data_IF_934604987458
#
_entry.id   IF_934604987458
#
_cell.length_a   1.000
_cell.length_b   1.000
_cell.length_c   1.000
_cell.angle_alpha   90.00
_cell.angle_beta   90.00
_cell.angle_gamma   90.00
#
_symmetry.space_group_name_H-M   'P 1'
#
loop_
_entity.id
_entity.type
_entity.pdbx_description
1 polymer ?
#
# COMPACT_ATOMS: atom_id res chain seq x y z
N UNK A 1 -22.47 11.19 0.05
CA UNK A 1 -21.78 12.24 -0.73
C UNK A 1 -22.07 13.37 0.19
N UNK A 2 -20.57 14.02 0.37
CA UNK A 2 -21.19 15.02 1.02
C UNK A 2 -21.19 16.09 0.37
N UNK A 3 -21.73 17.05 0.54
CA UNK A 3 -22.30 18.34 -0.56
C UNK A 3 -20.74 19.06 -1.78
N UNK A 4 -19.35 18.41 -1.00
CA UNK A 4 -18.12 18.94 -1.84
C UNK A 4 -18.36 17.78 -2.77
N UNK A 5 -18.68 16.35 -2.62
CA UNK A 5 -18.12 15.40 -3.41
C UNK A 5 -18.75 15.73 -4.91
N UNK A 6 -17.40 16.10 -6.13
CA UNK A 6 -18.34 15.90 -7.68
C UNK A 6 -17.72 14.65 -8.16
N UNK A 7 -18.83 14.43 -8.95
CA UNK A 7 -18.07 13.08 -9.54
C UNK A 7 -17.20 13.21 -10.85
N UNK A 8 -15.84 12.81 -10.22
CA UNK A 8 -14.37 13.35 -11.39
C UNK A 8 -14.74 12.34 -12.77
N UNK A 9 -15.25 12.85 -13.60
CA UNK A 9 -15.04 12.00 -14.67
C UNK A 9 -13.93 11.60 -15.45
N UNK A 10 -12.63 12.18 -14.91
CA UNK A 10 -11.30 12.42 -15.67
C UNK A 10 -10.79 11.34 -16.20
N UNK A 11 -9.93 10.70 -17.43
CA UNK A 11 -9.71 9.53 -18.15
C UNK A 11 -8.71 9.37 -16.96
N UNK A 12 -9.21 7.83 -16.63
CA UNK A 12 -7.74 6.50 -15.70
C UNK A 12 -7.04 5.96 -16.55
N UNK A 13 -5.94 5.81 -16.48
CA UNK A 13 -5.12 4.43 -16.68
C UNK A 13 -4.35 3.81 -15.51
N UNK A 14 -4.92 2.54 -15.70
CA UNK A 14 -4.78 1.69 -14.26
C UNK A 14 -3.58 0.69 -15.36
N UNK A 15 -2.76 0.49 -14.96
CA UNK A 15 -1.41 -0.33 -15.31
C UNK A 15 -1.31 -1.42 -13.93
N UNK A 16 -1.74 -2.73 -14.16
CA UNK A 16 -1.42 -4.06 -13.06
C UNK A 16 -0.58 -4.63 -13.96
N UNK A 17 0.96 -5.04 -13.31
CA UNK A 17 2.08 -5.84 -13.43
C UNK A 17 2.10 -6.42 -12.34
N UNK A 18 2.02 -7.77 -12.77
CA UNK A 18 1.89 -8.99 -12.21
C UNK A 18 2.87 -9.84 -12.43
N UNK A 19 3.69 -10.62 -11.67
CA UNK A 19 4.24 -11.36 -11.55
C UNK A 19 3.72 -12.83 -12.11
N UNK A 20 4.69 -13.24 -12.89
CA UNK A 20 3.81 -14.87 -13.51
C UNK A 20 3.35 -15.63 -12.59
N UNK A 21 3.90 -16.10 -11.67
CA UNK A 21 3.46 -17.05 -10.54
C UNK A 21 2.77 -16.66 -9.65
N UNK A 22 1.85 -15.16 -9.53
CA UNK A 22 1.38 -14.69 -8.39
C UNK A 22 -0.26 -15.01 -9.27
N UNK A 23 -1.22 -15.63 -8.30
CA UNK A 23 -2.69 -15.47 -8.81
C UNK A 23 -3.17 -13.90 -8.75
N UNK A 24 -3.25 -13.31 -9.73
CA UNK A 24 -4.38 -11.84 -9.50
C UNK A 24 -5.48 -12.24 -9.40
N UNK A 25 -6.36 -13.17 -8.94
CA UNK A 25 -7.19 -13.48 -8.81
C UNK A 25 -7.90 -12.83 -6.90
N UNK A 26 -8.89 -11.62 -7.57
CA UNK A 26 -9.35 -11.14 -6.08
C UNK A 26 -8.16 -9.86 -5.70
N UNK A 27 -7.33 -9.31 -7.01
CA UNK A 27 -6.31 -8.31 -6.42
C UNK A 27 -6.97 -6.81 -6.22
N UNK A 28 -6.25 -6.03 -5.77
CA UNK A 28 -6.67 -4.71 -5.25
C UNK A 28 -6.70 -4.26 -6.83
N UNK A 29 -6.12 -4.39 -7.60
CA UNK A 29 -6.47 -3.74 -8.84
C UNK A 29 -7.62 -4.13 -9.30
N UNK A 30 -8.07 -5.17 -9.70
CA UNK A 30 -9.31 -5.89 -9.76
C UNK A 30 -10.38 -5.10 -9.46
N UNK A 31 -10.12 -5.14 -8.20
CA UNK A 31 -11.63 -4.29 -7.38
C UNK A 31 -11.63 -3.13 -7.71
N UNK A 32 -10.28 -1.93 -7.84
CA UNK A 32 -10.35 -1.12 -8.30
C UNK A 32 -11.58 -0.52 -10.00
N UNK A 33 -10.85 -1.76 -10.43
CA UNK A 33 -11.38 -1.23 -11.86
C UNK A 33 -12.87 -1.71 -11.95
N UNK A 34 -13.36 -2.44 -11.05
CA UNK A 34 -14.74 -2.94 -11.03
C UNK A 34 -15.49 -2.16 -10.63
N UNK A 35 -14.74 -1.04 -9.40
CA UNK A 35 -15.42 -0.17 -8.86
C UNK A 35 -15.53 1.11 -9.60
N UNK A 36 -14.28 1.77 -10.47
CA UNK A 36 -14.55 2.54 -11.47
C UNK A 36 -15.60 2.79 -12.51
N UNK A 37 -15.83 1.58 -13.13
CA UNK A 37 -16.54 0.85 -14.25
C UNK A 37 -17.61 1.86 -14.39
N UNK A 38 -18.63 1.64 -13.47
CA UNK A 38 -19.81 2.99 -13.22
C UNK A 38 -19.37 4.15 -13.81
N UNK A 39 -18.52 5.08 -12.93
CA UNK A 39 -18.22 6.12 -12.76
C UNK A 39 -17.53 7.11 -14.43
N UNK A 40 -16.52 5.84 -14.73
CA UNK A 40 -16.17 6.02 -16.08
C UNK A 40 -16.80 6.21 -17.96
N UNK A 41 -16.97 6.47 -18.66
CA UNK A 41 -16.97 6.23 -20.12
C UNK A 41 -16.48 5.16 -20.16
N UNK A 42 -16.57 4.52 -21.41
CA UNK A 42 -15.80 3.16 -21.67
C UNK A 42 -14.45 3.63 -22.26
N UNK A 43 -14.63 4.96 -22.87
CA UNK A 43 -13.54 5.49 -22.81
C UNK A 43 -12.21 6.36 -22.29
N UNK A 44 -12.35 6.83 -20.86
CA UNK A 44 -12.21 7.47 -19.77
C UNK A 44 -11.38 6.50 -18.87
N UNK A 45 -11.30 5.31 -19.20
CA UNK A 45 -10.96 4.46 -18.41
C UNK A 45 -9.83 3.14 -19.07
N UNK A 46 -8.92 3.08 -19.03
CA UNK A 46 -8.07 1.69 -19.32
C UNK A 46 -7.78 1.27 -18.32
N UNK A 47 -7.68 -0.14 -18.79
CA UNK A 47 -7.11 -1.50 -17.49
C UNK A 47 -5.95 -2.34 -18.14
N UNK A 48 -5.19 -1.92 -17.94
CA UNK A 48 -4.13 -3.23 -18.68
C UNK A 48 -3.76 -3.98 -17.44
N UNK A 49 -3.87 -5.60 -17.46
CA UNK A 49 -3.26 -6.65 -16.31
C UNK A 49 -2.39 -7.30 -17.16
N UNK A 50 -0.58 -6.93 -16.96
CA UNK A 50 0.53 -6.96 -17.69
C UNK A 50 1.22 -8.52 -16.32
N UNK A 51 0.97 -9.78 -17.29
CA UNK A 51 1.76 -10.02 -16.55
C UNK A 51 3.17 -10.49 -17.10
N UNK A 52 3.91 -10.60 -16.31
CA UNK A 52 5.50 -10.29 -16.57
C UNK A 52 6.54 -11.41 -15.97
N UNK A 53 7.59 -11.71 -16.00
CA UNK A 53 8.77 -12.34 -15.92
C UNK A 53 9.84 -11.65 -16.73
N UNK A 54 10.90 -11.29 -16.22
CA UNK A 54 12.27 -11.02 -16.48
C UNK A 54 13.45 -11.52 -16.14
N UNK A 55 12.96 -13.16 -15.95
CA UNK A 55 14.17 -13.87 -15.57
C UNK A 55 15.40 -14.32 -16.76
N UNK A 56 15.50 -14.19 -18.03
CA UNK A 56 16.28 -13.80 -18.98
C UNK A 56 15.93 -12.83 -19.72
N UNK A 57 17.61 -12.35 -20.33
CA UNK A 57 17.03 -11.49 -21.42
C UNK A 57 16.66 -11.46 -22.36
N UNK A 58 16.08 -12.39 -23.18
CA UNK A 58 14.90 -12.68 -23.75
C UNK A 58 13.55 -12.68 -23.40
N UNK A 59 13.13 -12.80 -21.71
CA UNK A 59 12.26 -12.67 -21.50
C UNK A 59 12.02 -10.82 -21.26
N UNK A 60 12.82 -10.18 -20.80
CA UNK A 60 13.13 -8.93 -20.75
C UNK A 60 12.87 -8.17 -22.02
N UNK A 61 13.42 -8.77 -23.20
CA UNK A 61 13.32 -7.91 -24.48
C UNK A 61 11.71 -8.03 -25.14
N UNK A 62 11.03 -9.16 -24.96
CA UNK A 62 9.76 -9.65 -24.80
C UNK A 62 8.88 -8.55 -24.07
N UNK A 63 9.10 -8.41 -22.85
CA UNK A 63 8.36 -7.19 -22.01
C UNK A 63 8.68 -5.67 -22.25
N UNK A 64 9.85 -5.33 -23.15
CA UNK A 64 9.91 -4.16 -24.08
C UNK A 64 9.49 -3.69 -24.50
N UNK A 65 9.05 -5.32 -25.87
CA UNK A 65 8.27 -5.41 -26.90
C UNK A 65 6.99 -5.15 -26.73
N UNK A 66 6.30 -6.08 -25.55
CA UNK A 66 5.08 -5.53 -25.24
C UNK A 66 4.62 -4.14 -24.73
N UNK A 67 5.60 -3.73 -24.00
CA UNK A 67 4.95 -2.52 -23.52
C UNK A 67 5.32 -0.92 -24.60
N UNK A 68 5.81 -1.38 -25.56
CA UNK A 68 6.12 -0.48 -26.82
C UNK A 68 4.96 -1.06 -27.44
N UNK A 69 4.29 -1.66 -27.48
CA UNK A 69 3.10 -2.42 -28.23
C UNK A 69 1.78 -1.18 -27.60
N UNK A 70 1.38 -1.45 -26.41
CA UNK A 70 0.78 -0.98 -25.18
C UNK A 70 1.20 0.65 -25.38
N UNK A 71 1.71 1.04 -25.46
CA UNK A 71 2.50 2.59 -25.46
C UNK A 71 1.71 2.87 -27.12
N UNK A 72 2.24 2.39 -28.23
CA UNK A 72 1.50 2.49 -29.18
C UNK A 72 -0.12 2.51 -29.68
N UNK A 73 -0.69 1.52 -29.20
CA UNK A 73 -2.12 1.42 -28.87
C UNK A 73 -2.53 2.42 -28.07
N UNK A 74 -2.44 2.81 -26.68
CA UNK A 74 -2.49 4.17 -26.03
C UNK A 74 -2.95 5.55 -27.09
N UNK A 75 -1.64 5.72 -28.01
CA UNK A 75 -1.30 6.72 -28.58
C UNK A 75 -2.02 6.94 -29.91
N UNK A 76 -2.40 5.43 -30.24
CA UNK A 76 -3.37 5.65 -31.27
C UNK A 76 -4.96 5.68 -31.16
N UNK A 77 -5.23 5.65 -30.29
CA UNK A 77 -6.71 5.99 -29.39
C UNK A 77 -6.76 7.44 -29.28
N UNK A 78 -5.70 7.95 -28.93
CA UNK A 78 -5.26 9.41 -28.25
C UNK A 78 -5.58 9.37 -26.87
N UNK A 79 -5.73 7.87 -26.65
CA UNK A 79 -5.43 8.21 -24.98
C UNK A 79 -4.95 9.21 -24.12
N UNK A 80 -5.31 10.59 -23.30
CA UNK A 80 -4.00 10.89 -22.60
C UNK A 80 -4.95 10.87 -20.90
N UNK A 81 -4.19 9.90 -19.92
CA UNK A 81 -4.73 9.94 -18.49
C UNK A 81 -4.10 11.02 -17.96
N UNK A 82 -5.22 11.75 -17.43
CA UNK A 82 -5.35 12.69 -16.13
C UNK A 82 -4.63 12.20 -15.11
N UNK A 83 -4.90 10.45 -14.46
CA UNK A 83 -4.74 9.97 -13.51
C UNK A 83 -3.71 8.50 -14.16
N UNK A 84 -3.21 8.04 -13.37
CA UNK A 84 -2.38 7.00 -13.55
C UNK A 84 -2.04 5.73 -12.51
N UNK A 85 -2.39 4.96 -12.57
CA UNK A 85 -2.86 4.26 -11.15
C UNK A 85 -1.52 2.54 -11.64
N UNK A 86 -0.26 2.73 -10.81
CA UNK A 86 0.41 1.74 -11.57
C UNK A 86 0.29 0.85 -10.10
N UNK A 87 0.10 -0.77 -10.70
CA UNK A 87 -0.06 -1.73 -9.31
C UNK A 87 0.95 -2.46 -9.70
N UNK A 88 2.10 -2.80 -8.46
CA UNK A 88 2.85 -3.65 -8.71
C UNK A 88 2.80 -5.24 -8.01
N UNK A 89 2.47 -6.31 -8.29
CA UNK A 89 2.02 -7.27 -7.70
C UNK A 89 3.08 -8.62 -7.74
N UNK A 90 4.32 -8.55 -6.84
CA UNK A 90 5.41 -9.45 -6.57
C UNK A 90 5.62 -10.03 -5.27
N UNK A 91 6.77 -10.55 -5.04
CA UNK A 91 7.33 -10.55 -3.67
C UNK A 91 8.57 -10.41 -3.88
N UNK A 92 9.27 -10.20 -2.43
CA UNK A 92 10.54 -9.62 -2.22
C UNK A 92 11.31 -10.96 -1.45
N UNK A 93 12.70 -10.62 -1.86
CA UNK A 93 13.80 -11.61 -1.32
C UNK A 93 13.74 -11.32 0.18
N UNK A 94 14.37 -12.44 0.88
CA UNK A 94 14.03 -11.82 2.36
C UNK A 94 15.75 -11.39 2.99
N UNK A 95 16.93 -11.54 2.46
CA UNK A 95 17.80 -11.23 2.95
C UNK A 95 18.22 -9.47 2.52
N UNK A 96 17.85 -9.26 1.43
CA UNK A 96 18.22 -8.34 0.48
C UNK A 96 17.12 -7.05 0.19
N UNK A 97 15.80 -7.34 0.59
CA UNK A 97 14.88 -6.65 0.64
C UNK A 97 14.38 -6.26 -1.46
N UNK A 98 15.20 -7.24 -1.97
CA UNK A 98 15.41 -7.16 -3.61
C UNK A 98 13.66 -7.66 -4.15
N UNK A 99 13.27 -7.39 -5.20
CA UNK A 99 12.10 -7.54 -5.73
C UNK A 99 12.33 -8.92 -6.56
N UNK A 100 11.38 -10.21 -7.01
CA UNK A 100 11.33 -11.03 -7.57
C UNK A 100 10.62 -10.46 -8.94
N UNK A 101 11.67 -10.68 -10.27
CA UNK A 101 11.36 -10.17 -11.33
C UNK A 101 11.24 -11.44 -12.22
N UNK A 102 11.22 -12.50 -11.87
CA UNK A 102 10.71 -13.55 -13.24
C UNK A 102 11.57 -14.78 -12.68
N UNK A 103 11.80 -16.05 -13.60
CA UNK A 103 12.31 -16.96 -13.03
C UNK A 103 13.35 -17.42 -14.17
N UNK A 104 14.53 -17.75 -14.16
CA UNK A 104 15.45 -18.75 -15.10
C UNK A 104 14.81 -20.06 -16.08
N UNK A 105 14.97 -20.16 -16.84
CA UNK A 105 14.60 -21.12 -17.69
C UNK A 105 15.26 -23.00 -16.72
N UNK A 106 14.40 -23.56 -16.18
CA UNK A 106 14.52 -24.57 -17.10
C UNK A 106 13.69 -25.60 -17.23
N UNK A 107 13.47 -26.20 -18.50
CA UNK A 107 12.54 -26.69 -18.96
C UNK A 107 10.88 -26.55 -18.35
N UNK A 108 10.28 -26.20 -19.49
CA UNK A 108 8.38 -26.13 -19.95
C UNK A 108 7.81 -25.36 -18.64
N UNK A 109 7.16 -24.40 -18.21
CA UNK A 109 5.60 -24.31 -17.57
C UNK A 109 4.69 -23.25 -18.03
N UNK A 110 3.64 -23.96 -18.68
CA UNK A 110 2.49 -23.18 -19.37
C UNK A 110 1.40 -24.10 -18.04
N UNK A 111 0.27 -23.07 -18.47
CA UNK A 111 -1.46 -23.33 -17.98
C UNK A 111 -1.82 -24.57 -18.98
N UNK A 112 -2.29 -25.97 -17.94
CA UNK A 112 -3.09 -26.88 -18.22
C UNK A 112 -3.09 -27.93 -16.76
N UNK A 113 -4.26 -28.80 -16.90
CA UNK A 113 -5.08 -29.40 -15.97
C UNK A 113 -3.93 -30.73 -15.53
N UNK A 114 -2.36 -30.52 -16.09
CA UNK A 114 -1.45 -31.37 -15.35
C UNK A 114 -0.36 -31.08 -15.42
N UNK A 115 0.10 -31.06 -14.18
CA UNK A 115 1.41 -30.22 -13.22
C UNK A 115 2.18 -28.54 -13.44
N UNK A 116 1.96 -28.32 -11.68
CA UNK A 116 2.77 -27.55 -11.23
C UNK A 116 4.03 -28.14 -10.57
N UNK A 117 5.34 -28.46 -11.10
CA UNK A 117 5.90 -29.00 -10.37
C UNK A 117 7.72 -28.73 -10.44
N UNK A 118 7.91 -27.08 -9.98
CA UNK A 118 8.87 -26.34 -10.07
C UNK A 118 10.33 -26.77 -10.29
N UNK A 119 11.07 -26.55 -10.81
CA UNK A 119 12.51 -26.16 -10.41
C UNK A 119 12.90 -24.87 -11.30
N UNK A 120 13.44 -24.19 -10.53
CA UNK A 120 14.28 -23.12 -11.02
C UNK A 120 13.86 -21.59 -9.89
N UNK A 121 15.36 -21.05 -9.52
CA UNK A 121 15.21 -20.04 -8.80
C UNK A 121 14.76 -19.33 -8.96
N UNK A 122 13.95 -18.25 -8.44
CA UNK A 122 13.32 -16.87 -8.45
C UNK A 122 14.28 -15.89 -8.74
N UNK A 123 14.55 -15.30 -9.91
CA UNK A 123 15.69 -14.06 -10.04
C UNK A 123 15.13 -12.65 -9.02
N UNK A 124 15.99 -12.79 -8.20
CA UNK A 124 15.70 -11.47 -7.13
C UNK A 124 16.30 -10.09 -8.17
N UNK A 125 15.91 -9.27 -8.30
CA UNK A 125 16.45 -7.72 -8.92
C UNK A 125 16.49 -6.57 -7.87
N UNK A 126 18.04 -6.21 -8.14
CA UNK A 126 17.68 -5.08 -7.29
C UNK A 126 16.61 -4.09 -7.06
N UNK A 127 16.19 -3.16 -6.24
CA UNK A 127 15.05 -2.29 -6.65
C UNK A 127 15.22 -1.59 -7.86
N UNK A 128 16.07 -0.76 -8.62
CA UNK A 128 16.79 0.15 -9.07
C UNK A 128 16.27 -0.62 -10.64
N UNK A 129 17.20 -2.05 -10.79
CA UNK A 129 16.89 -2.55 -12.07
C UNK A 129 15.90 -3.14 -12.29
N UNK A 130 15.15 -3.71 -11.06
CA UNK A 130 13.69 -3.90 -11.09
C UNK A 130 12.81 -3.15 -12.08
N UNK A 131 12.82 -2.03 -11.57
CA UNK A 131 11.97 -0.81 -12.07
C UNK A 131 12.79 -0.04 -13.55
N UNK A 132 13.97 -0.07 -13.83
CA UNK A 132 14.36 0.12 -15.29
C UNK A 132 14.12 -0.74 -15.97
N UNK A 133 13.82 -2.05 -15.89
CA UNK A 133 13.04 -3.14 -16.55
C UNK A 133 11.62 -2.85 -17.00
N UNK A 134 10.85 -2.90 -15.31
CA UNK A 134 9.34 -2.76 -15.56
C UNK A 134 8.60 -1.43 -16.57
N UNK A 135 9.60 -0.39 -16.18
CA UNK A 135 9.09 1.16 -17.16
C UNK A 135 9.81 0.47 -18.49
N UNK A 136 10.35 0.03 -18.59
CA UNK A 136 10.86 0.16 -20.18
C UNK A 136 10.22 0.32 -21.56
N UNK A 137 10.09 0.46 -22.58
CA UNK A 137 9.41 0.43 -23.87
C UNK A 137 9.06 1.52 -23.71
N UNK A 138 8.90 2.80 -23.44
CA UNK A 138 8.33 4.02 -23.15
C UNK A 138 7.40 4.16 -22.30
N UNK A 139 6.88 3.22 -21.48
CA UNK A 139 5.73 3.24 -20.60
C UNK A 139 5.95 4.33 -19.68
N UNK A 140 7.40 4.75 -19.09
CA UNK A 140 7.90 5.49 -18.27
C UNK A 140 7.17 7.04 -18.35
N UNK A 141 6.59 7.42 -19.95
CA UNK A 141 6.07 8.32 -19.79
C UNK A 141 4.82 9.18 -18.96
N UNK A 142 4.60 7.74 -18.47
CA UNK A 142 3.22 7.75 -17.60
C UNK A 142 3.34 7.38 -15.86
N UNK A 143 4.75 7.52 -15.63
CA UNK A 143 5.04 7.05 -14.40
C UNK A 143 4.89 8.49 -13.52
N UNK A 144 5.28 9.73 -14.02
CA UNK A 144 5.40 11.13 -13.78
C UNK A 144 3.94 11.45 -12.95
N UNK A 145 3.85 11.98 -11.61
CA UNK A 145 2.49 12.18 -11.22
C UNK A 145 1.78 10.80 -10.99
N UNK A 146 1.82 10.40 -11.17
CA UNK A 146 1.32 8.24 -10.59
C UNK A 146 1.32 7.95 -9.19
N UNK A 147 0.15 7.42 -9.18
CA UNK A 147 0.16 6.88 -7.73
C UNK A 147 1.03 5.04 -7.85
N UNK A 148 1.44 4.40 -7.17
CA UNK A 148 2.45 3.62 -7.32
C UNK A 148 1.72 2.70 -6.35
N UNK A 149 1.37 1.23 -6.26
CA UNK A 149 0.93 0.39 -5.38
C UNK A 149 2.60 -0.76 -5.77
N UNK A 150 2.86 -0.84 -4.12
CA UNK A 150 3.38 -1.63 -4.00
C UNK A 150 3.24 -3.08 -3.50
N UNK A 151 2.26 -3.88 -3.96
CA UNK A 151 2.35 -5.29 -3.32
C UNK A 151 2.78 -6.43 -3.59
N UNK A 152 3.87 -5.89 -2.54
CA UNK A 152 5.41 -6.60 -2.23
C UNK A 152 5.72 -6.88 -0.79
N UNK A 153 5.74 -8.07 -0.79
CA UNK A 153 6.26 -8.42 0.81
C UNK A 153 6.99 -7.35 1.27
N UNK A 154 7.36 -7.54 2.67
CA UNK A 154 7.72 -6.13 3.29
C UNK A 154 9.21 -5.87 3.56
N UNK A 155 9.85 -7.11 2.91
CA UNK A 155 11.39 -6.90 3.46
C UNK A 155 11.78 -5.98 2.45
N UNK A 156 11.24 -5.39 1.30
CA UNK A 156 11.84 -4.07 0.53
C UNK A 156 11.48 -2.79 1.14
N UNK A 157 10.60 -2.71 2.32
CA UNK A 157 11.53 -1.38 3.09
C UNK A 157 11.35 -1.72 4.41
N UNK A 158 11.64 -2.84 4.80
CA UNK A 158 12.14 -3.15 6.20
C UNK A 158 14.21 -2.84 6.07
N UNK A 159 14.60 -3.41 4.71
CA UNK A 159 15.83 -3.64 4.33
C UNK A 159 16.15 -1.99 4.08
N UNK A 160 16.98 -1.32 5.07
CA UNK A 160 17.24 -0.21 4.77
C UNK A 160 17.36 0.24 3.13
N UNK A 161 18.84 -0.55 3.09
CA UNK A 161 19.68 -0.20 1.31
C UNK A 161 18.37 -0.57 -0.21
N UNK A 162 17.26 -1.04 0.01
CA UNK A 162 16.42 -1.87 -0.72
C UNK A 162 15.63 -0.60 -0.44
N UNK A 163 15.17 0.26 0.78
CA UNK A 163 14.39 0.93 0.74
C UNK A 163 15.13 2.41 0.21
N UNK A 164 16.26 2.47 0.51
CA UNK A 164 16.71 3.63 0.11
C UNK A 164 16.70 3.87 -1.65
N UNK A 165 16.65 2.76 -1.92
CA UNK A 165 16.67 2.55 -3.96
C UNK A 165 15.18 2.87 -3.84
N UNK A 166 14.55 2.41 -3.68
CA UNK A 166 13.15 2.22 -3.69
C UNK A 166 12.84 4.26 -3.49
N UNK A 167 12.96 4.47 -2.75
CA UNK A 167 12.71 6.35 -2.34
C UNK A 167 13.33 6.72 -3.43
N UNK A 168 14.78 6.41 -4.07
CA UNK A 168 15.13 7.13 -4.93
C UNK A 168 14.48 6.72 -6.72
N UNK A 169 13.85 5.64 -6.65
CA UNK A 169 13.05 5.54 -7.86
C UNK A 169 11.87 6.04 -7.62
N UNK A 170 11.19 6.35 -6.65
CA UNK A 170 10.28 7.56 -6.79
C UNK A 170 10.55 8.42 -7.19
N UNK A 171 10.95 9.20 -6.72
CA UNK A 171 12.17 10.65 -7.30
C UNK A 171 12.32 10.39 -8.59
N UNK A 172 12.99 9.72 -9.31
CA UNK A 172 13.36 9.53 -10.88
C UNK A 172 12.37 9.39 -11.51
N UNK A 173 11.26 8.41 -10.82
CA UNK A 173 10.08 8.84 -11.93
C UNK A 173 9.14 9.57 -11.64
N UNK A 174 9.63 10.45 -10.96
CA UNK A 174 8.62 11.56 -10.61
C UNK A 174 7.20 11.13 -10.37
N UNK A 175 7.51 10.03 -9.50
CA UNK A 175 5.69 9.36 -8.68
C UNK A 175 5.47 10.07 -7.99
N UNK A 176 4.03 10.62 -7.54
CA UNK A 176 3.67 11.44 -7.13
C UNK A 176 3.09 10.87 -5.39
N UNK A 177 2.41 9.78 -5.76
CA UNK A 177 1.82 9.04 -4.41
C UNK A 177 2.71 7.37 -4.58
N UNK A 178 2.99 7.04 -3.25
CA UNK A 178 3.44 5.37 -3.51
C UNK A 178 2.82 4.84 -2.31
N UNK A 179 2.14 3.32 -2.07
CA UNK A 179 2.00 2.57 -1.30
C UNK A 179 2.62 1.69 -1.01
N UNK A 180 3.49 1.17 0.46
CA UNK A 180 3.78 0.05 0.75
C UNK A 180 3.86 -0.71 1.61
N UNK A 181 3.87 -2.05 2.05
CA UNK A 181 3.52 -2.31 3.41
C UNK A 181 4.33 -3.30 4.14
N UNK A 182 4.66 -3.22 5.22
CA UNK A 182 5.35 -4.10 5.94
C UNK A 182 5.91 -4.84 6.59
N UNK A 183 4.50 -6.02 6.05
CA UNK A 183 4.59 -7.03 6.38
C UNK A 183 5.71 -8.39 5.37
N UNK A 184 6.52 -8.97 6.59
CA UNK A 184 7.07 -10.08 5.14
C UNK A 184 6.72 -11.01 4.35
N UNK A 185 5.19 -11.65 5.19
CA UNK A 185 4.55 -12.45 4.57
C UNK A 185 2.92 -11.92 3.72
N UNK A 186 2.84 -10.80 2.86
CA UNK A 186 2.09 -9.96 2.53
C UNK A 186 1.07 -10.42 1.80
N UNK A 187 -0.18 -10.11 2.18
CA UNK A 187 -0.73 -10.57 1.95
C UNK A 187 -2.09 -9.49 0.92
N UNK A 188 -2.12 -9.31 -0.07
CA UNK A 188 -2.64 -8.19 -1.10
C UNK A 188 -3.76 -7.94 -1.07
N UNK A 189 -4.51 -8.96 -0.73
CA UNK A 189 -5.98 -9.13 -0.73
C UNK A 189 -6.79 -7.91 0.99
N UNK A 190 -6.03 -8.33 1.79
CA UNK A 190 -5.61 -7.48 3.26
C UNK A 190 -6.20 -5.95 2.51
N UNK A 191 -5.43 -5.32 1.47
CA UNK A 191 -6.10 -3.97 0.81
C UNK A 191 -6.96 -3.54 0.77
N UNK A 192 -7.41 -4.83 0.26
CA UNK A 192 -9.10 -4.28 -0.62
C UNK A 192 -9.76 -3.62 -0.45
N UNK A 193 -10.13 -3.46 0.99
CA UNK A 193 -11.30 -2.37 2.01
C UNK A 193 -10.46 -0.70 1.54
N UNK A 194 -9.00 -0.88 1.80
CA UNK A 194 -8.24 0.33 1.97
C UNK A 194 -8.19 0.84 0.38
N UNK A 195 -8.13 0.17 -0.45
CA UNK A 195 -7.89 0.26 -1.95
C UNK A 195 -9.77 1.08 -2.17
N UNK A 196 -10.78 0.11 -2.11
CA UNK A 196 -12.09 0.44 -2.14
C UNK A 196 -11.89 1.74 -1.92
N UNK A 197 -11.85 1.89 -0.54
CA UNK A 197 -12.20 3.76 0.19
C UNK A 197 -11.56 5.01 -0.79
N UNK A 198 -10.10 4.42 -1.24
CA UNK A 198 -9.15 5.51 -2.38
C UNK A 198 -9.71 5.38 -2.96
N UNK A 199 -10.41 4.18 -4.18
CA UNK A 199 -11.06 4.66 -5.52
C UNK A 199 -12.40 5.47 -5.12
N UNK A 200 -13.38 5.40 -4.54
CA UNK A 200 -14.32 6.02 -3.87
C UNK A 200 -13.80 7.39 -3.99
N UNK A 201 -13.06 7.88 -2.50
CA UNK A 201 -12.90 8.90 -2.59
C UNK A 201 -11.46 9.91 -3.14
N UNK A 202 -10.91 9.27 -3.68
CA UNK A 202 -9.69 10.49 -4.30
C UNK A 202 -10.07 9.78 -6.06
N UNK A 203 -10.36 8.77 -6.37
CA UNK A 203 -10.36 8.96 -8.11
C UNK A 203 -11.95 8.84 -8.41
N UNK A 204 -12.92 8.47 -7.16
CA UNK A 204 -14.37 8.99 -7.58
C UNK A 204 -14.37 10.53 -7.18
N UNK A 205 -14.30 10.77 -5.97
CA UNK A 205 -14.85 12.29 -5.87
C UNK A 205 -13.93 13.14 -5.19
N UNK A 206 -12.56 13.03 -6.48
CA UNK A 206 -11.77 13.77 -6.17
C UNK A 206 -10.87 14.53 -5.45
N UNK A 207 -10.77 13.76 -3.78
CA UNK A 207 -9.81 14.43 -3.19
C UNK A 207 -8.56 13.78 -3.05
N UNK A 208 -7.96 14.52 -2.53
CA UNK A 208 -6.74 14.75 -2.24
C UNK A 208 -6.07 13.35 -1.65
N UNK A 209 -5.34 12.53 -1.57
CA UNK A 209 -4.93 11.90 -0.61
C UNK A 209 -4.78 11.85 0.59
N UNK A 210 -3.91 12.98 1.30
CA UNK A 210 -3.35 13.42 2.55
C UNK A 210 -4.64 14.05 3.49
N UNK A 211 -5.33 14.60 2.35
CA UNK A 211 -6.87 14.80 3.29
C UNK A 211 -7.90 13.39 3.84
N UNK A 212 -7.75 12.54 2.80
CA UNK A 212 -8.75 11.43 3.08
C UNK A 212 -8.14 10.49 3.94
N UNK A 213 -6.69 10.09 3.98
CA UNK A 213 -5.58 9.49 4.38
C UNK A 213 -6.50 8.74 5.66
N UNK A 214 -6.80 9.37 6.56
CA UNK A 214 -7.45 9.11 8.09
C UNK A 214 -8.69 8.16 7.72
N UNK A 215 -9.54 8.38 6.82
CA UNK A 215 -10.46 7.69 6.06
C UNK A 215 -10.27 6.05 5.84
N UNK A 216 -9.12 6.44 4.91
CA UNK A 216 -8.88 4.99 4.34
C UNK A 216 -8.20 3.85 5.33
N UNK A 217 -7.77 4.58 6.06
CA UNK A 217 -7.00 3.42 7.86
C UNK A 217 -8.12 3.38 8.09
N UNK A 218 -9.24 4.53 8.91
CA UNK A 218 -10.52 3.73 9.33
C UNK A 218 -11.40 2.33 8.84
N UNK A 219 -11.41 2.15 7.85
CA UNK A 219 -12.09 1.51 6.94
C UNK A 219 -11.52 0.29 6.66
N UNK A 220 -10.05 -0.20 7.37
CA UNK A 220 -9.15 -0.63 6.98
C UNK A 220 -8.66 -1.49 7.55
N UNK A 221 -9.01 -2.04 9.06
CA UNK A 221 -8.66 -2.77 10.21
C UNK A 221 -8.26 -4.56 9.86
N UNK A 222 -8.28 -5.19 8.84
CA UNK A 222 -8.33 -6.41 8.46
C UNK A 222 -6.71 -6.04 8.07
N UNK A 223 -5.82 -4.65 7.32
CA UNK A 223 -4.75 -4.36 6.82
C UNK A 223 -4.24 -4.04 8.47
N UNK A 224 -4.95 -3.29 9.17
CA UNK A 224 -4.48 -2.78 10.34
C UNK A 224 -3.90 -4.23 11.21
N UNK A 225 -4.17 -5.07 11.14
CA UNK A 225 -3.83 -6.36 12.07
C UNK A 225 -2.76 -7.10 11.28
N UNK A 226 -2.35 -6.64 9.99
CA UNK A 226 -1.25 -7.41 9.13
C UNK A 226 -0.11 -6.28 8.96
N UNK A 227 0.01 -5.29 8.46
CA UNK A 227 0.94 -4.67 7.77
C UNK A 227 0.23 -3.07 8.38
N UNK A 228 1.63 -2.60 8.61
CA UNK A 228 1.78 -1.11 8.31
C UNK A 228 1.79 -0.34 6.93
N UNK A 229 1.45 0.70 6.91
CA UNK A 229 1.29 1.61 5.49
C UNK A 229 2.15 2.37 5.60
N UNK A 230 3.32 1.73 4.39
CA UNK A 230 4.57 3.53 4.06
C UNK A 230 3.50 3.96 3.31
N UNK A 231 3.56 5.48 3.08
CA UNK A 231 3.42 6.07 2.34
C UNK A 231 4.18 7.09 2.08
N UNK A 232 4.91 7.30 0.48
CA UNK A 232 5.44 8.11 0.39
C UNK A 232 4.96 9.00 -0.25
N UNK A 233 4.70 10.63 -0.07
CA UNK A 233 3.86 11.44 -1.20
C UNK A 233 5.32 12.49 -1.47
N UNK A 234 5.52 12.39 -2.89
CA UNK A 234 6.19 14.12 -3.48
C UNK A 234 5.79 15.14 -3.72
N UNK A 235 5.76 16.44 -3.09
CA UNK A 235 5.53 17.50 -3.47
C UNK A 235 5.85 18.08 -5.03
N UNK A 236 5.68 17.70 -6.04
CA UNK A 236 5.78 18.13 -7.17
C UNK A 236 5.37 19.48 -7.71
N UNK A 237 5.63 20.24 -8.22
CA UNK A 237 4.69 21.30 -8.97
C UNK A 237 4.02 21.35 -9.65
N UNK A 238 4.15 19.78 -10.41
CA UNK A 238 3.30 19.25 -11.43
C UNK A 238 1.66 18.75 -10.80
N UNK A 239 1.10 19.17 -11.15
CA UNK A 239 -0.49 18.73 -10.56
C UNK A 239 -1.29 18.35 -11.89
N UNK A 240 -1.39 17.34 -12.50
CA UNK A 240 -2.56 16.60 -13.47
C UNK A 240 -3.87 16.62 -13.38
N UNK A 241 -4.49 17.20 -11.73
CA UNK A 241 -5.63 17.40 -11.63
C UNK A 241 -5.76 19.14 -11.71
N UNK A 242 -7.31 19.24 -12.12
CA UNK A 242 -8.01 20.52 -11.59
C UNK A 242 -8.17 20.74 -10.19
N UNK A 243 -7.76 22.06 -9.69
CA UNK A 243 -7.71 22.41 -8.68
C UNK A 243 -9.21 22.12 -7.65
N UNK A 244 -9.07 21.94 -6.73
CA UNK A 244 -10.41 21.09 -5.75
C UNK A 244 -11.33 22.80 -6.10
N UNK A 245 -12.72 22.41 -5.14
CA UNK A 245 -13.31 23.44 -5.33
C UNK A 245 -13.40 24.27 -3.87
N UNK A 246 -12.28 23.80 -2.66
CA UNK A 246 -11.51 24.64 -1.88
C UNK A 246 -10.65 25.70 -2.46
N UNK A 247 -9.79 24.83 -3.20
CA UNK A 247 -8.24 25.45 -4.01
C UNK A 247 -8.97 26.60 -4.79
N UNK A 248 -10.18 26.36 -5.79
CA UNK A 248 -10.89 27.82 -5.84
C UNK A 248 -11.42 28.43 -5.26
N UNK A 249 -11.91 28.43 -4.21
CA UNK A 249 -12.17 29.46 -2.97
C UNK A 249 -11.10 29.85 -2.29
N UNK A 250 -10.71 29.26 -2.27
CA UNK A 250 -9.18 29.81 -1.24
C UNK A 250 -7.71 31.00 -2.17
N UNK A 251 -8.14 30.62 -3.55
CA UNK A 251 -7.36 31.37 -4.23
C UNK A 251 -6.26 30.51 -4.86
N UNK A 252 -5.89 30.24 -6.28
CA UNK A 252 -5.28 29.57 -6.80
C UNK A 252 -3.64 30.41 -6.10
N UNK A 253 -2.98 29.86 -5.13
CA UNK A 253 -1.75 30.48 -4.79
C UNK A 253 -0.57 29.58 -5.88
N UNK A 254 -0.32 29.59 -6.82
CA UNK A 254 0.49 29.03 -7.67
C UNK A 254 2.03 29.09 -6.69
N UNK A 255 1.89 28.59 -5.70
CA UNK A 255 3.51 28.72 -4.99
C UNK A 255 4.98 28.44 -6.35
N UNK A 256 5.33 29.71 -5.93
CA UNK A 256 6.43 29.46 -7.15
C UNK A 256 7.55 28.86 -6.61
N UNK A 257 7.85 28.17 -7.20
CA UNK A 257 8.85 26.91 -6.49
C UNK A 257 8.76 26.05 -5.18
N UNK A 258 7.92 25.44 -5.86
CA UNK A 258 7.73 24.51 -4.15
C UNK A 258 8.87 23.40 -4.25
N UNK A 259 9.69 23.54 -3.31
CA UNK A 259 10.70 22.85 -3.12
C UNK A 259 10.22 21.47 -3.48
N UNK A 260 10.48 20.63 -3.93
CA UNK A 260 10.54 19.62 -4.16
C UNK A 260 11.24 18.77 -3.16
N UNK A 261 9.72 18.40 -2.50
CA UNK A 261 10.10 17.57 -1.11
C UNK A 261 9.25 16.16 -1.00
N UNK A 262 9.84 15.01 -0.46
CA UNK A 262 9.50 13.53 -0.16
C UNK A 262 9.15 13.42 1.41
N UNK A 263 8.12 13.35 1.30
CA UNK A 263 7.53 12.93 2.67
C UNK A 263 6.91 11.60 2.96
N UNK A 264 7.91 10.95 3.46
CA UNK A 264 7.91 9.08 3.85
C UNK A 264 7.14 9.14 5.13
N UNK A 265 5.62 8.83 5.46
CA UNK A 265 4.71 8.34 6.19
C UNK A 265 4.30 7.11 6.50
N UNK A 266 5.12 6.73 7.59
CA UNK A 266 4.64 5.33 8.14
C UNK A 266 3.70 5.25 9.41
N UNK A 267 2.04 4.79 8.70
CA UNK A 267 0.81 4.58 9.41
C UNK A 267 1.05 2.94 10.37
N UNK A 268 1.29 3.27 11.95
CA UNK A 268 1.43 1.69 12.30
C UNK A 268 0.03 2.00 13.20
N UNK A 269 -0.74 0.47 12.65
CA UNK A 269 -1.92 0.29 13.50
C UNK A 269 -1.77 -0.20 14.89
N UNK A 270 -2.24 0.02 16.02
CA UNK A 270 -1.83 -0.46 17.34
C UNK A 270 -3.21 -0.73 17.90
N UNK A 271 -3.10 -2.09 18.40
CA UNK A 271 -4.29 -2.64 19.64
C UNK A 271 -3.99 -3.34 20.69
N UNK A 272 -4.59 -2.76 21.78
CA UNK A 272 -4.11 -3.55 23.08
C UNK A 272 -3.95 -4.75 22.98
N UNK A 273 -4.50 -5.37 22.81
CA UNK A 273 -4.51 -7.35 22.38
C UNK A 273 -3.92 -7.77 21.12
N UNK A 274 -3.79 -6.97 19.83
CA UNK A 274 -3.60 -7.63 19.08
C UNK A 274 -1.98 -7.41 18.11
N UNK A 275 -2.23 -6.29 18.69
CA UNK A 275 -0.92 -5.25 17.88
C UNK A 275 -0.28 -4.07 19.29
N UNK A 276 0.13 -4.49 19.64
CA UNK A 276 0.62 -4.05 21.33
C UNK A 276 1.74 -2.88 20.76
N UNK A 277 1.65 -1.45 20.69
CA UNK A 277 2.31 -0.39 20.24
C UNK A 277 3.17 -0.70 18.74
N UNK A 278 1.84 -1.43 17.93
CA UNK A 278 2.20 -1.54 16.84
C UNK A 278 3.13 -2.63 16.20
N UNK A 279 3.38 -3.29 17.25
CA UNK A 279 4.08 -5.03 16.85
C UNK A 279 3.34 -6.39 16.90
N UNK A 280 3.43 -6.86 15.72
CA UNK A 280 2.56 -8.14 15.22
C UNK A 280 2.39 -8.85 17.08
N UNK A 281 1.52 -9.41 17.45
CA UNK A 281 1.38 -10.88 17.92
C UNK A 281 1.03 -11.73 17.49
N UNK A 282 2.38 -13.08 17.11
CA UNK A 282 2.26 -13.91 16.81
C UNK A 282 1.40 -14.94 17.13
N UNK A 283 0.50 -15.12 15.49
CA UNK A 283 -0.67 -16.21 15.61
C UNK A 283 -0.49 -17.28 16.75
N UNK A 284 0.49 -17.82 16.52
CA UNK A 284 0.89 -18.81 17.50
C UNK A 284 1.50 -18.99 18.14
N UNK A 285 1.96 -19.31 19.38
CA UNK A 285 2.60 -19.87 20.35
C UNK A 285 4.10 -20.14 19.85
N UNK A 286 5.30 -19.60 19.94
CA UNK A 286 6.51 -19.94 19.82
C UNK A 286 7.07 -21.48 20.10
N UNK A 287 6.71 -21.48 21.35
CA UNK A 287 7.09 -22.60 22.43
C UNK A 287 6.14 -23.63 22.17
N UNK A 288 4.82 -23.55 21.89
CA UNK A 288 3.38 -24.81 22.23
C UNK A 288 2.80 -24.96 20.24
N UNK A 289 3.12 -23.85 19.66
CA UNK A 289 2.22 -23.82 19.13
C UNK A 289 0.58 -23.67 18.60
N UNK A 290 0.10 -23.10 19.54
CA UNK A 290 -0.68 -23.01 19.86
C UNK A 290 -1.43 -21.90 19.83
N UNK A 291 -2.57 -21.75 18.75
CA UNK A 291 -3.37 -20.96 18.25
C UNK A 291 -4.11 -20.14 18.63
N UNK A 292 -3.93 -18.61 18.78
CA UNK A 292 -4.06 -17.39 19.47
C UNK A 292 -4.65 -17.61 21.07
N UNK A 293 -3.06 -18.09 21.73
CA UNK A 293 -3.17 -18.14 23.31
C UNK A 293 -3.33 -17.27 23.97
N UNK A 294 -2.90 -16.22 23.30
CA UNK A 294 -2.35 -15.71 23.91
C UNK A 294 -3.54 -13.98 25.10
N UNK A 295 -3.27 -14.21 26.57
CA UNK A 295 -3.67 -13.55 27.91
C UNK A 295 -2.72 -12.16 27.99
N UNK A 296 -3.16 -10.63 28.19
CA UNK A 296 -2.37 -9.96 28.46
C UNK A 296 -2.73 -10.10 29.91
N UNK A 297 -1.25 -9.50 30.48
CA UNK A 297 -0.84 -9.41 31.68
C UNK A 297 -0.94 -8.35 32.22
N UNK A 298 -2.03 -7.60 32.71
CA UNK A 298 -2.40 -6.66 33.62
C UNK A 298 -1.55 -6.78 34.79
N UNK A 299 -0.37 -5.86 34.25
CA UNK A 299 0.37 -5.72 35.36
C UNK A 299 -0.36 -4.25 36.17
N UNK A 300 -0.60 -4.71 37.36
CA UNK A 300 -1.31 -3.62 38.70
C UNK A 300 -0.56 -2.42 38.62
N UNK A 301 -0.32 -1.33 37.57
CA UNK A 301 0.00 -0.18 37.72
C UNK A 301 -1.39 0.60 38.09
N UNK A 302 -1.00 1.36 38.68
CA UNK A 302 -1.67 2.78 39.10
C UNK A 302 -2.82 3.12 38.30
N UNK A 303 -4.04 3.14 38.59
CA UNK A 303 -5.11 3.96 37.25
C UNK A 303 -4.76 4.34 36.32
N UNK A 304 -3.43 5.68 36.73
CA UNK A 304 -3.69 6.50 35.51
C UNK A 304 -2.06 6.69 34.73
N UNK A 305 -0.78 5.88 35.05
CA UNK A 305 0.26 5.65 34.08
C UNK A 305 0.02 4.39 33.16
N UNK A 306 0.00 4.50 31.70
CA UNK A 306 0.06 3.67 30.39
C UNK A 306 1.36 3.41 30.56
N UNK A 307 1.18 1.91 30.63
CA UNK A 307 2.54 1.17 30.83
C UNK A 307 3.66 1.37 29.90
N UNK A 308 4.67 1.67 29.75
CA UNK A 308 5.63 1.85 28.41
C UNK A 308 5.86 0.05 28.14
N UNK A 309 5.46 -0.79 28.91
CA UNK A 309 5.18 -2.06 28.21
C UNK A 309 4.51 -2.98 28.61
N UNK A 310 3.81 -3.71 27.30
CA UNK A 310 2.54 -4.78 27.47
C UNK A 310 3.32 -6.19 27.54
N UNK A 311 2.76 -6.96 28.40
CA UNK A 311 2.76 -8.41 28.54
C UNK A 311 2.22 -9.44 28.34
N UNK A 312 2.52 -10.51 27.35
CA UNK A 312 1.00 -11.29 27.14
C UNK A 312 1.74 -12.87 27.42
N UNK A 313 0.88 -13.43 27.58
CA UNK A 313 1.50 -15.12 28.42
C UNK A 313 0.36 -15.99 27.41
N UNK A 314 0.89 -17.13 26.81
CA UNK A 314 0.54 -18.24 26.27
C UNK A 314 -0.53 -19.08 27.22
N UNK A 315 -1.67 -18.99 27.18
CA UNK A 315 -2.76 -19.90 28.31
C UNK A 315 -2.33 -20.93 28.12
N UNK A 316 -1.48 -21.82 27.53
CA UNK A 316 -1.15 -23.38 27.44
C UNK A 316 0.15 -23.86 27.98
N UNK A 317 1.04 -22.53 27.71
CA UNK A 317 2.57 -23.23 27.99
C UNK A 317 3.12 -21.93 29.10
N UNK A 318 2.38 -21.07 29.09
CA UNK A 318 2.90 -19.67 30.42
C UNK A 318 4.04 -19.18 29.63
N UNK A 319 4.75 -19.80 28.43
CA UNK A 319 5.47 -18.63 28.04
C UNK A 319 5.04 -17.48 27.48
N UNK A 320 5.99 -15.99 27.72
CA UNK A 320 5.42 -14.98 27.63
C UNK A 320 6.28 -14.24 26.76
N UNK A 321 5.63 -12.88 25.92
CA UNK A 321 6.22 -11.89 25.27
C UNK A 321 6.16 -10.44 25.75
N UNK A 322 6.95 -9.90 25.91
CA UNK A 322 7.07 -8.57 26.25
C UNK A 322 7.20 -7.43 24.76
N UNK A 323 6.53 -6.59 25.16
CA UNK A 323 6.73 -5.49 23.67
C UNK A 323 6.66 -3.97 24.85
N UNK A 324 7.52 -3.29 24.08
CA UNK A 324 8.26 -2.22 24.96
C UNK A 324 7.26 -1.01 24.01
N UNK A 325 6.98 0.20 24.15
CA UNK A 325 6.47 1.40 23.44
C UNK A 325 8.08 2.16 22.95
N UNK A 326 7.98 2.19 21.70
CA UNK A 326 8.56 3.37 21.05
C UNK A 326 8.21 4.69 21.14
N UNK A 327 9.54 5.27 21.64
CA UNK A 327 9.15 6.57 22.06
C UNK A 327 9.54 7.42 20.76
N UNK A 328 9.38 7.21 19.39
CA UNK A 328 10.04 8.09 18.79
C UNK A 328 8.45 8.53 18.43
N UNK A 329 8.89 10.14 17.76
CA UNK A 329 7.71 11.16 17.26
C UNK A 329 6.74 10.70 16.71
N UNK A 330 5.84 10.10 17.03
CA UNK A 330 4.71 9.56 16.45
C UNK A 330 3.76 10.53 17.07
N UNK A 331 2.59 10.91 15.65
CA UNK A 331 1.48 12.01 16.18
C UNK A 331 0.51 10.35 16.37
N UNK A 332 -0.22 9.96 17.45
CA UNK A 332 -0.95 9.44 18.01
C UNK A 332 -2.38 9.77 17.44
N UNK A 333 -3.13 9.23 16.70
CA UNK A 333 -4.27 9.27 15.95
C UNK A 333 -5.02 8.60 16.77
N UNK A 334 -6.22 9.06 17.41
CA UNK A 334 -7.48 8.27 18.17
C UNK A 334 -8.36 7.96 17.65
N UNK A 335 -8.36 6.76 17.17
CA UNK A 335 -8.99 6.34 16.42
C UNK A 335 -10.76 5.06 17.16
N UNK A 336 -11.79 6.05 17.76
CA UNK A 336 -12.72 5.45 18.55
C UNK A 336 -13.64 4.68 17.19
N UNK A 337 -13.35 3.61 16.76
CA UNK A 337 -14.26 2.40 16.10
C UNK A 337 -14.84 2.09 17.15
N UNK A 338 -16.85 2.64 17.37
CA UNK A 338 -16.99 2.20 18.47
C UNK A 338 -18.11 1.11 18.17
N UNK A 339 -17.55 0.26 18.26
CA UNK A 339 -18.88 -1.07 17.96
C UNK A 339 -19.52 -1.40 18.84
N UNK A 340 -20.01 -0.21 19.37
CA UNK A 340 -21.75 -0.65 19.99
C UNK A 340 -22.13 -1.76 19.85
N UNK A 341 -21.88 -3.01 20.32
CA UNK A 341 -22.58 -4.23 19.81
C UNK A 341 -23.89 -4.09 20.66
N UNK A 342 -25.19 -4.46 19.79
CA UNK A 342 -26.49 -4.17 20.18
C UNK A 342 -26.51 -5.41 20.71
N UNK A 343 -26.52 -5.82 21.79
CA UNK A 343 -27.29 -7.51 22.34
C UNK A 343 -27.41 -6.99 23.92
N UNK A 344 -28.98 -6.96 23.69
CA UNK A 344 -29.97 -7.55 24.43
C UNK A 344 -31.32 -6.89 24.59
N UNK A 345 -32.24 -8.04 23.85
CA UNK A 345 -33.74 -7.34 22.55
C UNK A 345 -34.64 -6.80 24.29
N UNK A 346 -34.34 -6.15 24.99
CA UNK A 346 -34.87 -5.05 26.03
C UNK A 346 -35.05 -3.75 25.70
N UNK A 347 -34.74 -3.00 24.90
CA UNK A 347 -35.20 -1.88 24.32
C UNK A 347 -34.35 -0.60 25.72
N UNK A 348 -33.28 -1.20 26.32
CA UNK A 348 -32.86 -0.10 27.38
C UNK A 348 -31.24 -0.38 26.75
N UNK A 349 -30.92 0.50 26.51
CA UNK A 349 -29.23 1.54 27.04
C UNK A 349 -28.93 0.62 27.94
N UNK A 350 -28.47 -0.08 28.28
CA UNK A 350 -27.57 0.05 29.20
C UNK A 350 -26.16 0.29 29.26
N UNK A 351 -25.62 1.56 29.80
CA UNK A 351 -24.34 1.91 30.00
C UNK A 351 -23.67 0.57 30.61
N UNK A 352 -22.89 0.28 29.25
CA UNK A 352 -22.38 -1.08 30.08
C UNK A 352 -20.27 0.05 30.70
N UNK A 353 -20.35 -0.49 31.98
CA UNK A 353 -19.21 0.54 32.99
C UNK A 353 -18.15 0.22 32.13
N UNK A 354 -17.38 1.07 32.18
CA UNK A 354 -16.40 1.39 32.14
C UNK A 354 -15.09 0.26 31.24
N UNK A 355 -15.99 -0.47 30.53
CA UNK A 355 -15.07 -1.25 29.24
C UNK A 355 -13.86 -0.32 28.83
N UNK A 356 -12.53 0.20 28.79
CA UNK A 356 -11.82 0.83 28.35
C UNK A 356 -12.16 0.25 26.64
N UNK A 357 -12.13 1.53 25.83
CA UNK A 357 -12.69 1.24 24.59
C UNK A 357 -11.62 0.69 23.72
N UNK A 358 -11.96 -0.66 23.09
CA UNK A 358 -11.21 -1.29 22.71
C UNK A 358 -11.04 -0.81 21.10
N UNK A 359 -10.29 0.09 20.98
CA UNK A 359 -10.46 0.39 19.33
C UNK A 359 -9.26 0.73 19.11
N UNK A 360 -8.48 1.00 17.50
CA UNK A 360 -7.83 0.33 16.83
C UNK A 360 -7.22 2.00 16.87
N UNK A 361 -5.52 2.25 17.62
CA UNK A 361 -5.04 3.56 17.38
C UNK A 361 -4.10 3.27 16.24
N UNK A 362 -3.78 4.20 15.65
CA UNK A 362 -3.18 5.06 14.47
C UNK A 362 -1.76 5.58 14.91
N UNK A 363 -0.48 5.40 14.85
CA UNK A 363 0.48 6.07 15.18
C UNK A 363 0.79 6.38 13.52
N UNK A 364 1.33 7.86 13.60
CA UNK A 364 1.98 7.57 12.02
C UNK A 364 3.54 8.44 12.58
N UNK A 365 4.59 8.03 12.03
CA UNK A 365 5.67 8.49 11.97
C UNK A 365 6.24 9.26 10.54
N UNK A 366 6.83 10.37 10.50
CA UNK A 366 6.54 11.05 9.34
C UNK A 366 8.44 11.56 9.27
N UNK A 367 8.59 11.24 8.10
CA UNK A 367 10.39 11.69 7.82
C UNK A 367 9.98 12.32 6.60
N UNK A 368 11.04 13.77 6.41
CA UNK A 368 11.01 15.07 5.27
C UNK A 368 12.50 14.73 4.44
N UNK A 369 12.35 14.63 3.66
CA UNK A 369 13.62 15.17 2.49
C UNK A 369 13.47 16.08 1.38
N UNK A 370 14.46 17.18 1.66
CA UNK A 370 14.42 18.43 0.94
C UNK A 370 14.83 17.03 -0.26
N UNK A 371 14.34 17.56 -2.00
CA UNK A 371 14.38 16.51 -2.82
C UNK A 371 15.01 17.75 -3.55
N UNK A 372 16.96 17.44 -3.91
CA UNK A 372 17.40 17.78 -4.95
C UNK A 372 17.05 17.62 -6.01
N UNK A 373 16.57 18.65 -7.06
CA UNK A 373 16.50 18.56 -8.43
C UNK A 373 17.50 17.85 -9.07
N UNK A 374 16.70 16.06 -9.39
CA UNK A 374 17.81 15.30 -10.57
C UNK A 374 17.55 16.11 -11.93
N UNK A 375 18.98 16.03 -12.52
CA UNK A 375 19.28 16.81 -13.55
C UNK A 375 18.67 16.00 -14.30
N UNK A 376 17.76 16.74 -15.30
CA UNK A 376 16.43 15.78 -16.39
C UNK A 376 17.47 15.23 -17.19
N UNK A 377 17.28 13.63 -16.85
CA UNK A 377 17.63 12.92 -18.39
C UNK A 377 17.55 13.22 -19.88
N UNK A 378 18.63 13.91 -20.41
CA UNK A 378 18.59 14.05 -21.76
C UNK A 378 17.37 13.41 -22.84
#
# INVERSE_FOLDING_TARGET
MTSRSQICSDPILVLHFVLRTVDPFGSPAAVMRDILQPYKPKDHLQYHEIIFDFGTGEKVEKHVKMMQALVKQLDKVGFDPERVEVIVYSHSETARGDIWGGFEPDNSVGRGKHKVITPGLPVAYTVDDFFKVLFSGGIEKYMKGSTLWMLVCGHMVRESNAFDTFKDCIKRYEIEHSFAFSAEMFHACLTTSFVNAYVERVLVEGFEVQDVIQDLLIVSPRLAMHAAIIHIHVTNGFRRRLPTIVEYTQGLTRTPDAKHSMVVSTYTFSHENLRPFGNTLPYQCPKCKCVRTWDHIVIASKPFVLSDESKFACRKCKHTITYKRQHHQAQVILHFQGYRGTSNGSGKLVRKGNTAATGWLVSVTTESAAVALCPTVP
#
